data_IF_369812198376
#
_entry.id   IF_369812198376
#
_cell.length_a   1.000
_cell.length_b   1.000
_cell.length_c   1.000
_cell.angle_alpha   90.00
_cell.angle_beta   90.00
_cell.angle_gamma   90.00
#
_symmetry.space_group_name_H-M   'P 1'
#
loop_
_entity.id
_entity.type
_entity.pdbx_description
1 polymer ?
#
# COMPACT_ATOMS: atom_id res chain seq x y z
N UNK A 1 47.79 31.63 -6.41
CA UNK A 1 46.16 31.55 -6.81
C UNK A 1 45.58 30.24 -6.77
N UNK A 2 44.58 30.26 -5.72
CA UNK A 2 43.55 29.38 -5.13
C UNK A 2 43.63 27.65 -6.22
N UNK A 3 43.69 26.62 -5.51
CA UNK A 3 42.64 25.28 -5.83
C UNK A 3 41.40 25.54 -5.52
N UNK A 4 40.27 24.53 -5.32
CA UNK A 4 40.51 23.05 -6.02
C UNK A 4 39.06 23.04 -6.73
N UNK A 5 38.94 22.32 -7.78
CA UNK A 5 38.09 21.92 -8.55
C UNK A 5 37.92 20.44 -8.10
N UNK A 6 36.88 20.25 -7.56
CA UNK A 6 36.37 18.53 -6.91
C UNK A 6 34.71 19.19 -7.14
N UNK A 7 34.39 18.58 -7.95
CA UNK A 7 33.06 18.07 -8.00
C UNK A 7 31.85 17.92 -7.00
N UNK A 8 31.20 19.02 -6.56
CA UNK A 8 30.42 18.57 -5.53
C UNK A 8 29.18 17.99 -6.23
N UNK A 9 29.02 17.27 -5.96
CA UNK A 9 27.47 16.63 -6.24
C UNK A 9 26.32 17.47 -5.49
N UNK A 10 25.55 17.85 -5.97
CA UNK A 10 24.57 18.00 -5.67
C UNK A 10 23.02 16.80 -6.06
N UNK A 11 23.12 16.28 -4.65
CA UNK A 11 21.50 15.14 -4.71
C UNK A 11 20.44 15.80 -5.02
N UNK A 12 20.33 16.31 -5.94
CA UNK A 12 18.75 16.71 -6.14
C UNK A 12 18.47 15.23 -6.05
N UNK A 13 17.92 15.25 -5.38
CA UNK A 13 15.98 13.92 -4.39
C UNK A 13 15.37 14.54 -5.81
N UNK A 14 15.36 14.23 -7.12
CA UNK A 14 14.15 14.66 -7.14
C UNK A 14 12.43 14.35 -6.77
N UNK A 15 12.22 15.20 -5.98
CA UNK A 15 11.15 15.25 -5.37
C UNK A 15 10.01 15.02 -6.61
N UNK A 16 9.52 14.38 -6.96
CA UNK A 16 8.56 13.67 -7.88
C UNK A 16 7.66 14.06 -6.82
N UNK A 17 6.78 15.61 -7.04
CA UNK A 17 5.53 16.16 -6.27
C UNK A 17 4.35 15.07 -6.16
N UNK A 18 3.85 14.58 -4.93
CA UNK A 18 3.03 13.70 -5.14
C UNK A 18 1.86 14.54 -5.32
N UNK A 19 1.59 14.58 -6.53
CA UNK A 19 0.53 15.32 -7.73
C UNK A 19 -0.54 13.71 -7.65
N UNK A 20 -1.71 14.41 -7.78
CA UNK A 20 -2.74 13.37 -8.08
C UNK A 20 -2.94 12.29 -7.62
N UNK A 21 -3.78 12.52 -6.25
CA UNK A 21 -4.87 11.11 -6.29
C UNK A 21 -5.64 11.23 -7.44
N UNK A 22 -5.17 10.33 -8.38
CA UNK A 22 -6.11 9.38 -9.47
C UNK A 22 -5.99 8.81 -10.67
N UNK A 23 -4.30 9.05 -10.65
CA UNK A 23 -3.96 8.53 -11.99
C UNK A 23 -2.69 7.13 -11.74
N UNK A 24 -3.36 5.51 -11.72
CA UNK A 24 -2.44 4.66 -12.00
C UNK A 24 -1.54 4.08 -10.78
N UNK A 25 -3.09 4.02 -9.76
CA UNK A 25 -2.81 3.20 -8.55
C UNK A 25 -2.71 1.58 -8.95
N UNK A 26 -1.23 0.87 -8.86
CA UNK A 26 -1.45 -0.15 -9.56
C UNK A 26 -1.28 -1.45 -8.34
N UNK A 27 -2.94 -2.08 -8.65
CA UNK A 27 -3.37 -2.79 -7.35
C UNK A 27 -2.40 -4.15 -7.00
N UNK A 28 -1.15 -4.29 -7.71
CA UNK A 28 -0.37 -5.07 -6.94
C UNK A 28 0.68 -4.19 -5.95
N UNK A 29 0.96 -3.32 -6.51
CA UNK A 29 2.19 -2.64 -5.45
C UNK A 29 1.14 -2.27 -4.55
N UNK A 30 0.01 -1.95 -4.00
CA UNK A 30 -0.33 -1.43 -2.99
C UNK A 30 -1.20 -2.86 -2.70
N UNK A 31 -1.04 -3.90 -2.92
CA UNK A 31 -1.18 -5.06 -2.40
C UNK A 31 0.12 -5.31 -1.45
N UNK A 32 1.43 -5.56 -2.16
CA UNK A 32 2.63 -5.47 -1.91
C UNK A 32 3.16 -4.51 -0.53
N UNK A 33 2.85 -3.29 -0.50
CA UNK A 33 2.25 -2.03 0.15
C UNK A 33 1.85 -2.62 1.46
N UNK A 34 0.95 -2.92 1.88
CA UNK A 34 -0.48 -3.31 2.55
C UNK A 34 -0.13 -4.19 3.17
N UNK A 35 0.84 -5.35 2.24
CA UNK A 35 1.69 -6.49 3.37
C UNK A 35 2.72 -6.23 3.89
N UNK A 36 3.35 -5.17 3.53
CA UNK A 36 4.44 -4.58 4.44
C UNK A 36 4.39 -3.81 5.75
N UNK A 37 2.70 -3.54 5.67
CA UNK A 37 2.07 -2.63 7.10
C UNK A 37 2.17 -3.72 8.27
N UNK A 38 2.61 -3.30 9.40
CA UNK A 38 2.35 -4.12 10.59
C UNK A 38 1.42 -4.29 11.06
N UNK A 39 0.70 -3.57 11.03
CA UNK A 39 -0.76 -3.55 11.86
C UNK A 39 -2.00 -3.83 10.85
N UNK A 40 -2.90 -3.59 11.04
CA UNK A 40 -4.16 -3.80 10.67
C UNK A 40 -5.03 -2.58 10.52
N UNK A 41 -4.80 -2.02 11.99
CA UNK A 41 -4.67 -0.49 11.91
C UNK A 41 -4.02 0.79 11.13
N UNK A 42 -3.13 0.58 10.53
CA UNK A 42 -1.75 1.38 9.56
C UNK A 42 -2.54 0.56 8.52
N UNK A 43 -3.12 -0.57 7.95
CA UNK A 43 -3.95 -0.79 6.52
C UNK A 43 -5.40 -0.05 6.76
N UNK A 44 -6.11 -0.09 7.19
CA UNK A 44 -7.17 0.47 7.38
C UNK A 44 -7.20 2.39 6.96
N UNK A 45 -6.03 3.01 7.80
CA UNK A 45 -5.84 4.53 7.99
C UNK A 45 -5.26 5.06 5.95
N UNK A 46 -4.73 3.97 5.85
CA UNK A 46 -4.16 3.64 4.30
C UNK A 46 -4.98 3.43 3.30
N UNK A 47 -6.21 2.40 3.51
CA UNK A 47 -7.70 2.43 2.62
C UNK A 47 -8.30 3.42 2.69
N UNK A 48 -8.81 4.25 4.04
CA UNK A 48 -9.77 5.25 4.51
C UNK A 48 -9.77 6.20 3.37
N UNK A 49 -8.69 6.84 2.90
CA UNK A 49 -8.63 7.51 1.89
C UNK A 49 -9.16 7.06 0.63
N UNK A 50 -8.96 5.97 0.26
CA UNK A 50 -9.37 5.68 -0.87
C UNK A 50 -10.90 5.48 -1.56
N UNK A 51 -11.15 5.58 -3.28
CA UNK A 51 -12.63 5.37 -3.19
C UNK A 51 -12.65 3.97 -3.40
N UNK A 52 -14.27 3.78 -3.32
CA UNK A 52 -15.10 2.14 -3.76
C UNK A 52 -14.90 1.62 -4.77
N UNK A 53 -14.05 2.17 -5.55
CA UNK A 53 -13.95 1.85 -6.69
C UNK A 53 -12.49 1.06 -6.86
N UNK A 54 -11.51 2.14 -6.51
CA UNK A 54 -9.79 1.38 -6.12
C UNK A 54 -10.37 0.59 -4.95
N UNK A 55 -10.62 0.40 -3.97
CA UNK A 55 -11.10 -0.80 -3.27
C UNK A 55 -11.39 -1.98 -4.12
N UNK A 56 -12.20 -1.82 -5.06
CA UNK A 56 -12.79 -2.90 -5.75
C UNK A 56 -12.02 -3.61 -6.59
N UNK A 57 -11.20 -2.73 -7.08
CA UNK A 57 -10.21 -3.21 -7.92
C UNK A 57 -8.87 -3.82 -7.00
N UNK A 58 -8.48 -3.03 -6.01
CA UNK A 58 -7.52 -3.90 -5.23
C UNK A 58 -7.92 -5.14 -4.59
N UNK A 59 -9.38 -5.69 -4.27
CA UNK A 59 -10.16 -6.83 -4.04
C UNK A 59 -9.88 -7.30 -4.84
N UNK A 60 -10.32 -7.43 -6.36
CA UNK A 60 -10.35 -8.00 -7.52
C UNK A 60 -8.86 -8.70 -7.90
N UNK A 61 -7.62 -7.93 -7.33
CA UNK A 61 -5.97 -8.28 -8.00
C UNK A 61 -6.17 -9.10 -6.89
N UNK A 62 -6.25 -8.95 -5.41
CA UNK A 62 -6.44 -10.44 -4.20
C UNK A 62 -7.11 -11.41 -4.45
N UNK A 63 -7.94 -11.25 -5.49
CA UNK A 63 -9.36 -12.40 -5.84
C UNK A 63 -10.17 -12.77 -4.43
N UNK A 64 -10.40 -11.50 -3.60
CA UNK A 64 -11.28 -11.66 -2.87
C UNK A 64 -12.89 -11.66 -3.96
N UNK A 65 -13.78 -13.18 -3.33
CA UNK A 65 -15.07 -13.16 -3.80
C UNK A 65 -16.03 -12.59 -2.47
N UNK A 66 -17.37 -12.65 -3.48
CA UNK A 66 -18.22 -11.95 -2.44
C UNK A 66 -18.00 -9.93 -2.35
N UNK A 67 -17.25 -9.38 -2.71
CA UNK A 67 -17.14 -8.23 -2.46
C UNK A 67 -18.17 -6.48 -3.20
N UNK A 68 -19.04 -7.62 -3.80
CA UNK A 68 -19.32 -6.43 -4.83
C UNK A 68 -20.88 -5.61 -4.31
N UNK A 69 -21.14 -6.25 -3.02
CA UNK A 69 -22.18 -6.05 -2.43
C UNK A 69 -21.73 -5.28 -0.72
N UNK A 70 -20.56 -5.90 -0.35
CA UNK A 70 -20.32 -4.81 0.87
C UNK A 70 -19.82 -3.32 0.76
N UNK A 71 -20.43 -2.63 2.46
CA UNK A 71 -19.67 -1.50 2.59
C UNK A 71 -18.30 -1.38 2.34
N UNK A 72 -18.25 -0.09 2.43
CA UNK A 72 -16.74 0.48 2.00
C UNK A 72 -15.93 -0.05 3.43
N UNK A 73 -16.31 0.40 4.27
CA UNK A 73 -15.71 -0.25 5.65
C UNK A 73 -15.45 -1.92 5.69
N UNK A 74 -16.05 -2.47 5.18
CA UNK A 74 -16.41 -4.16 5.44
C UNK A 74 -15.55 -4.28 4.14
N UNK A 75 -15.48 -3.62 3.07
CA UNK A 75 -14.47 -3.80 2.11
C UNK A 75 -13.03 -3.68 2.43
N UNK A 76 -12.85 -3.18 3.14
CA UNK A 76 -11.31 -2.33 3.72
C UNK A 76 -10.79 -3.06 4.91
N UNK A 77 -11.80 -3.68 5.59
CA UNK A 77 -11.75 -4.91 6.83
C UNK A 77 -11.40 -6.01 6.06
N UNK A 78 -11.67 -6.53 5.08
CA UNK A 78 -11.49 -8.33 4.34
C UNK A 78 -10.32 -7.89 3.75
N UNK A 79 -10.24 -6.70 2.92
CA UNK A 79 -8.84 -6.61 2.18
C UNK A 79 -7.44 -6.65 3.29
N UNK A 80 -7.79 -5.85 4.42
CA UNK A 80 -6.86 -5.44 5.30
C UNK A 80 -6.77 -7.00 6.18
N UNK A 81 -7.55 -7.78 6.24
CA UNK A 81 -7.64 -8.95 6.98
C UNK A 81 -7.09 -9.93 6.47
N UNK A 82 -7.29 -10.52 4.57
CA UNK A 82 -6.85 -11.12 3.84
C UNK A 82 -5.20 -10.66 3.90
N UNK A 83 -4.41 -9.52 4.06
CA UNK A 83 -3.53 -9.22 3.44
C UNK A 83 -2.61 -9.43 4.99
N UNK A 84 -2.74 -8.72 5.72
CA UNK A 84 -1.81 -8.72 7.05
C UNK A 84 -2.07 -9.94 8.22
N UNK A 85 -3.78 -10.54 8.19
CA UNK A 85 -4.38 -11.42 9.00
C UNK A 85 -3.27 -13.13 8.86
N UNK A 86 -3.26 -13.27 7.02
CA UNK A 86 -3.01 -14.18 6.60
C UNK A 86 -1.01 -14.36 6.94
N UNK A 87 -0.71 -13.19 7.04
CA UNK A 87 1.15 -13.03 7.53
C UNK A 87 1.06 -13.61 8.66
N UNK A 88 0.16 -12.67 9.89
CA UNK A 88 0.43 -13.20 11.34
C UNK A 88 0.42 -13.98 11.50
N UNK A 89 -0.62 -15.11 11.18
CA UNK A 89 -1.02 -16.61 11.66
C UNK A 89 0.08 -16.92 10.64
N UNK A 90 0.77 -17.07 9.45
CA UNK A 90 1.96 -17.69 8.62
C UNK A 90 3.33 -17.17 9.43
N UNK A 91 3.80 -16.06 10.24
CA UNK A 91 4.30 -15.27 11.14
C UNK A 91 4.63 -16.07 12.55
N UNK A 92 3.38 -16.45 12.96
CA UNK A 92 3.20 -17.13 14.62
C UNK A 92 3.58 -18.46 14.53
N UNK A 93 3.26 -18.82 13.26
CA UNK A 93 3.48 -20.26 12.87
C UNK A 93 5.05 -20.86 12.35
N UNK A 94 5.84 -19.85 11.86
CA UNK A 94 7.22 -19.32 11.86
C UNK A 94 7.97 -19.87 12.59
N UNK A 95 7.32 -18.91 14.17
CA UNK A 95 8.14 -18.73 15.42
C UNK A 95 7.51 -19.59 16.86
N UNK A 96 7.67 -20.90 16.25
CA UNK A 96 7.75 -22.20 16.57
C UNK A 96 9.26 -23.14 17.21
#
# INVERSE_FOLDING_TARGET
MTGPDHGSTPAARAAAKPTAAGAGTDPARDAARLAALPSRADGTAYLSGWSLRQLRALAANLRLRGVGGLRKAELVERIVDHTIGYRLDSTALRRR
#
